data_IF_711350936113
#
_entry.id   IF_711350936113
#
_cell.length_a   1.000
_cell.length_b   1.000
_cell.length_c   1.000
_cell.angle_alpha   90.00
_cell.angle_beta   90.00
_cell.angle_gamma   90.00
#
_symmetry.space_group_name_H-M   'P 1'
#
loop_
_entity.id
_entity.type
_entity.pdbx_description
1 polymer ?
#
# COMPACT_ATOMS: atom_id res chain seq x y z
N UNK A 1 7.41 13.86 -10.07
CA UNK A 1 6.76 14.17 -8.92
C UNK A 1 6.92 12.45 -7.76
N UNK A 2 6.44 11.72 -7.79
CA UNK A 2 6.45 10.52 -7.48
C UNK A 2 8.00 9.40 -8.11
N UNK A 3 8.19 9.33 -8.63
CA UNK A 3 9.27 9.17 -9.77
C UNK A 3 10.36 9.97 -8.95
N UNK A 4 10.97 10.91 -8.94
CA UNK A 4 11.65 12.00 -7.98
C UNK A 4 11.62 11.77 -6.57
N UNK A 5 10.87 11.34 -5.93
CA UNK A 5 10.81 10.74 -4.67
C UNK A 5 11.23 9.33 -4.46
N UNK A 6 10.99 8.83 -4.98
CA UNK A 6 11.63 7.19 -5.20
C UNK A 6 13.11 7.34 -5.78
N UNK A 7 13.52 7.97 -6.29
CA UNK A 7 15.24 8.19 -6.99
C UNK A 7 15.88 8.92 -5.29
N UNK A 8 14.97 9.64 -4.95
CA UNK A 8 15.52 10.84 -3.95
C UNK A 8 15.75 9.90 -2.49
N UNK A 9 14.71 9.15 -2.20
CA UNK A 9 14.40 7.89 -0.69
C UNK A 9 13.91 6.55 -0.68
N UNK A 10 14.19 6.08 -2.24
CA UNK A 10 13.72 4.66 -2.46
C UNK A 10 14.38 3.53 -1.08
N UNK A 11 16.00 3.59 -1.11
CA UNK A 11 16.32 2.52 -0.62
C UNK A 11 15.96 2.69 1.07
N UNK A 12 15.82 4.07 1.83
CA UNK A 12 14.92 4.18 2.75
C UNK A 12 13.88 3.78 3.21
N UNK A 13 13.11 3.73 2.11
CA UNK A 13 11.71 3.22 2.66
C UNK A 13 11.49 2.23 2.23
N UNK A 14 12.46 1.41 1.30
CA UNK A 14 12.96 0.30 0.69
C UNK A 14 13.50 -0.75 2.37
N UNK A 15 14.50 0.00 3.11
CA UNK A 15 15.06 -0.17 4.49
C UNK A 15 13.84 -0.48 5.65
N UNK A 16 13.17 0.05 5.15
CA UNK A 16 11.97 0.91 6.74
C UNK A 16 10.74 -0.34 6.26
N UNK A 17 10.29 -0.47 5.68
CA UNK A 17 9.35 -1.30 4.82
C UNK A 17 9.71 -3.40 5.21
N UNK A 18 8.59 -3.93 6.23
CA UNK A 18 9.07 -4.74 6.23
C UNK A 18 9.05 -5.81 5.10
N UNK A 19 8.66 -5.47 4.25
CA UNK A 19 7.78 -6.19 3.07
C UNK A 19 9.49 -6.39 2.39
N UNK A 20 10.49 -5.87 2.88
CA UNK A 20 11.82 -5.30 2.12
C UNK A 20 11.52 -4.51 0.28
N UNK A 21 10.31 -4.22 0.08
CA UNK A 21 10.53 -4.01 -1.80
C UNK A 21 9.39 -2.52 -1.68
N UNK A 22 9.34 -2.02 -2.81
CA UNK A 22 8.60 -0.96 -3.23
C UNK A 22 7.25 -2.59 -3.63
N UNK A 23 5.70 -1.73 -2.95
CA UNK A 23 4.28 -2.24 -3.33
C UNK A 23 4.62 -1.66 -4.94
N UNK A 24 3.89 -2.19 -6.26
CA UNK A 24 3.19 -2.07 -7.23
C UNK A 24 1.71 -1.14 -7.16
N UNK A 25 1.67 -0.76 -8.25
CA UNK A 25 0.21 0.11 -8.42
C UNK A 25 -0.89 -1.40 -8.28
N UNK A 26 -0.65 -2.19 -8.93
CA UNK A 26 -1.84 -3.50 -8.71
C UNK A 26 -1.99 -4.35 -7.56
N UNK A 27 -1.29 -4.25 -6.80
CA UNK A 27 -1.44 -4.54 -4.82
C UNK A 27 -2.23 -3.72 -4.49
N UNK A 28 -2.50 -2.22 -4.73
CA UNK A 28 -3.37 -1.47 -4.51
C UNK A 28 -4.92 -1.28 -4.77
N UNK A 29 -4.58 -1.55 -6.22
CA UNK A 29 -6.06 -1.53 -7.08
C UNK A 29 -6.48 -3.02 -6.86
N UNK A 30 -5.96 -4.04 -6.33
CA UNK A 30 -6.47 -5.53 -5.92
C UNK A 30 -7.28 -5.15 -4.67
N UNK A 31 -6.25 -4.87 -3.55
CA UNK A 31 -7.73 -4.21 -2.42
C UNK A 31 -8.50 -3.39 -2.68
N UNK A 32 -8.60 -2.54 -3.58
CA UNK A 32 -9.70 -1.62 -4.24
C UNK A 32 -10.38 -2.24 -4.40
N UNK A 33 -10.23 -3.35 -5.60
CA UNK A 33 -11.21 -4.04 -6.17
C UNK A 33 -12.39 -5.17 -5.09
N UNK A 34 -10.99 -5.55 -4.12
CA UNK A 34 -11.91 -6.32 -3.27
C UNK A 34 -13.02 -5.55 -2.71
N UNK A 35 -12.26 -4.44 -2.17
CA UNK A 35 -13.85 -3.51 -1.35
C UNK A 35 -14.46 -3.37 -2.43
N UNK A 36 -14.62 -2.82 -3.50
CA UNK A 36 -15.74 -2.59 -4.45
C UNK A 36 -16.66 -3.86 -4.62
N UNK A 37 -16.17 -4.95 -4.52
CA UNK A 37 -16.79 -6.09 -4.61
C UNK A 37 -17.75 -6.71 -3.58
N UNK A 38 -19.03 -7.35 -3.99
CA UNK A 38 -20.15 -7.83 -2.20
C UNK A 38 -19.10 -8.55 -1.50
N UNK A 39 -17.80 -9.26 -1.75
CA UNK A 39 -17.35 -9.81 -0.74
C UNK A 39 -17.22 -8.61 0.68
N UNK A 40 -17.01 -7.32 0.11
CA UNK A 40 -16.26 -6.30 1.30
C UNK A 40 -18.13 -5.72 1.67
N UNK A 41 -19.41 -6.40 1.45
CA UNK A 41 -20.36 -5.80 2.10
C UNK A 41 -20.95 -5.53 3.30
N UNK A 42 -20.09 -5.90 4.26
CA UNK A 42 -19.44 -5.75 5.64
C UNK A 42 -18.77 -4.99 6.11
N UNK A 43 -17.82 -4.27 5.20
CA UNK A 43 -16.61 -3.37 5.53
C UNK A 43 -17.01 -2.09 5.03
N UNK A 44 -17.23 -1.19 6.46
CA UNK A 44 -17.51 0.21 5.70
C UNK A 44 -16.61 1.11 7.44
N UNK A 45 -16.47 2.26 7.17
CA UNK A 45 -15.57 3.18 7.82
C UNK A 45 -14.35 3.40 8.43
N UNK A 46 -14.05 1.84 7.77
CA UNK A 46 -12.22 1.56 7.91
C UNK A 46 -10.92 2.54 7.24
N UNK A 47 -10.13 2.42 7.82
CA UNK A 47 -9.05 3.10 6.89
C UNK A 47 -7.86 1.52 6.43
N UNK A 48 -7.79 1.28 5.36
CA UNK A 48 -6.76 -0.02 4.91
C UNK A 48 -5.42 0.96 4.14
N UNK A 49 -4.35 0.13 5.46
CA UNK A 49 -3.59 0.19 5.01
C UNK A 49 -2.85 -0.72 3.96
N UNK A 50 -2.41 -0.31 2.60
CA UNK A 50 -1.73 -1.00 1.89
C UNK A 50 -0.28 -0.44 1.63
N UNK A 51 0.74 -1.19 2.63
CA UNK A 51 1.95 0.29 2.06
C UNK A 51 3.25 -0.90 2.69
N UNK A 52 2.87 -2.06 2.99
CA UNK A 52 4.17 -3.30 3.14
C UNK A 52 4.39 -3.40 4.20
N UNK A 53 3.94 -2.56 5.24
CA UNK A 53 3.46 -2.59 6.82
C UNK A 53 5.07 -1.46 7.19
N UNK A 54 4.67 -0.63 6.62
CA UNK A 54 5.85 0.80 6.59
C UNK A 54 4.89 1.17 7.96
N UNK A 55 3.99 1.44 7.32
CA UNK A 55 3.03 2.09 8.81
C UNK A 55 2.12 0.79 9.53
N UNK A 56 2.65 0.72 10.88
CA UNK A 56 1.39 -0.21 11.42
C UNK A 56 1.10 1.01 12.72
N UNK A 57 -0.06 0.81 13.15
CA UNK A 57 -0.68 1.62 14.22
C UNK A 57 -1.94 0.45 14.86
#
# INVERSE_FOLDING_TARGET
MTVDLVAARGDVLIAATPSGRLGQASEVASVVLFLCSPAASFVNGETIQVNGGLHMI
#
